data_IF_106175814007
#
_entry.id   IF_106175814007
#
_cell.length_a   1.000
_cell.length_b   1.000
_cell.length_c   1.000
_cell.angle_alpha   90.00
_cell.angle_beta   90.00
_cell.angle_gamma   90.00
#
_symmetry.space_group_name_H-M   'P 1'
#
loop_
_entity.id
_entity.type
_entity.pdbx_description
1 polymer ?
#
# COMPACT_ATOMS: atom_id res chain seq x y z
N UNK A 1 -13.33 15.27 0.64
CA UNK A 1 -12.93 14.74 2.01
C UNK A 1 -11.73 14.29 1.15
N UNK A 2 -11.85 13.28 0.10
CA UNK A 2 -9.80 12.81 0.35
C UNK A 2 -9.10 13.45 0.51
N UNK A 3 -8.43 14.56 -0.21
CA UNK A 3 -7.46 15.35 -0.31
C UNK A 3 -7.57 15.99 1.42
N UNK A 4 -8.38 15.85 1.93
CA UNK A 4 -8.61 16.12 3.42
C UNK A 4 -8.24 15.09 4.68
N UNK A 5 -7.84 14.28 4.19
CA UNK A 5 -8.00 12.91 4.70
C UNK A 5 -6.30 13.35 5.13
N UNK A 6 -6.32 12.51 6.39
CA UNK A 6 -4.68 12.53 7.36
C UNK A 6 -4.06 11.20 6.92
N UNK A 7 -4.37 10.28 6.07
CA UNK A 7 -3.84 8.62 5.58
C UNK A 7 -5.09 8.41 5.02
N UNK A 8 -4.64 7.33 3.51
CA UNK A 8 -5.63 7.50 2.43
C UNK A 8 -4.65 5.48 2.33
N UNK A 9 -5.45 4.23 2.17
CA UNK A 9 -5.51 3.23 1.23
C UNK A 9 -6.08 3.54 -0.11
N UNK A 10 -5.11 3.12 -1.01
CA UNK A 10 -5.82 2.86 -2.31
C UNK A 10 -5.89 1.40 -2.54
N UNK A 11 -7.18 1.00 -3.64
CA UNK A 11 -7.41 0.25 -3.37
C UNK A 11 -7.49 -0.30 -5.41
N UNK A 12 -6.95 -0.94 -5.78
CA UNK A 12 -6.94 -1.50 -7.40
C UNK A 12 -6.31 -2.37 -7.39
N UNK A 13 -5.81 -2.47 -9.12
CA UNK A 13 -5.76 -1.10 -10.33
C UNK A 13 -7.30 -0.94 -10.69
N UNK A 14 -8.05 -2.28 -10.98
CA UNK A 14 -9.33 -2.08 -11.55
C UNK A 14 -9.91 -2.39 -10.30
N UNK A 15 -11.28 -2.63 -11.33
CA UNK A 15 -12.64 -3.40 -10.09
C UNK A 15 -12.80 -4.55 -10.55
N UNK A 16 -13.76 -5.45 -9.61
CA UNK A 16 -13.58 -6.62 -9.29
C UNK A 16 -12.82 -7.83 -9.14
N UNK A 17 -12.54 -8.67 -10.12
CA UNK A 17 -11.82 -9.46 -10.06
C UNK A 17 -10.01 -9.39 -10.46
N UNK A 18 -10.11 -7.92 -10.87
CA UNK A 18 -8.34 -7.38 -11.25
C UNK A 18 -8.22 -6.51 -10.19
N UNK A 19 -8.99 -6.22 -8.98
CA UNK A 19 -8.56 -5.16 -8.18
C UNK A 19 -8.67 -6.13 -6.74
N UNK A 20 -8.49 -5.31 -5.68
CA UNK A 20 -8.37 -5.96 -4.13
C UNK A 20 -7.18 -5.96 -3.86
N UNK A 21 -6.13 -5.39 -4.91
CA UNK A 21 -4.51 -4.83 -4.43
C UNK A 21 -4.84 -3.81 -3.51
N UNK A 22 -3.42 -3.50 -2.65
CA UNK A 22 -2.75 -2.23 -2.16
C UNK A 22 -2.31 -1.46 -2.79
N UNK A 23 -2.31 -0.39 -3.58
CA UNK A 23 -1.75 0.18 -4.90
C UNK A 23 -0.83 1.01 -3.83
N UNK A 24 -1.35 1.62 -2.85
CA UNK A 24 -0.88 3.00 -2.43
C UNK A 24 -1.08 2.73 -0.65
N UNK A 25 -0.68 3.41 -0.22
CA UNK A 25 -0.78 3.90 1.44
C UNK A 25 -0.49 4.99 1.72
N UNK A 26 -0.42 6.29 2.53
CA UNK A 26 0.03 7.56 2.31
C UNK A 26 -0.71 8.57 2.85
N UNK A 27 -0.25 9.94 3.39
CA UNK A 27 -0.86 11.41 2.60
C UNK A 27 -1.47 11.20 1.48
N UNK A 28 -2.21 12.40 1.62
CA UNK A 28 -3.23 13.30 0.25
C UNK A 28 -2.11 12.93 -0.78
N UNK A 29 -1.12 13.48 -0.15
CA UNK A 29 0.69 13.83 -0.83
C UNK A 29 1.49 12.70 -1.29
N UNK A 30 1.29 12.06 -0.68
CA UNK A 30 2.38 10.89 -0.68
C UNK A 30 1.76 9.97 -1.67
N UNK A 31 0.09 9.62 -1.69
CA UNK A 31 -0.69 9.00 -2.80
C UNK A 31 -0.75 9.99 -4.15
N UNK A 32 -0.52 10.90 -4.10
CA UNK A 32 -0.65 11.87 -5.39
C UNK A 32 0.54 11.43 -5.84
N UNK A 33 1.70 11.50 -5.45
CA UNK A 33 3.16 11.06 -6.27
C UNK A 33 3.13 9.72 -6.66
N UNK A 34 2.32 8.86 -6.44
CA UNK A 34 2.32 7.54 -6.88
C UNK A 34 1.67 7.08 -8.11
N UNK A 35 2.40 7.09 -9.50
CA UNK A 35 2.26 7.08 -10.76
C UNK A 35 1.16 5.68 -10.97
N UNK A 36 0.95 4.55 -10.25
CA UNK A 36 0.05 4.05 -10.32
C UNK A 36 -1.25 3.79 -9.61
N UNK A 37 -1.42 5.04 -9.13
CA UNK A 37 -2.57 5.30 -8.22
C UNK A 37 -3.74 6.16 -9.58
N UNK A 38 -5.03 5.48 -9.20
CA UNK A 38 -5.72 6.38 -10.08
C UNK A 38 -6.23 7.11 -9.20
N UNK A 39 -6.30 7.19 -7.90
CA UNK A 39 -6.87 8.09 -6.72
C UNK A 39 -5.76 9.24 -7.20
N UNK A 40 -4.58 8.72 -7.00
CA UNK A 40 -3.26 9.52 -6.91
C UNK A 40 -3.04 10.88 -7.98
N UNK A 41 -3.85 10.35 -9.37
CA UNK A 41 -3.99 11.08 -10.34
C UNK A 41 -4.61 12.31 -10.18
N UNK A 42 -5.55 11.83 -9.45
CA UNK A 42 -6.51 13.11 -9.51
C UNK A 42 -6.35 14.33 -8.56
N UNK A 43 -5.66 13.48 -7.46
CA UNK A 43 -5.47 14.39 -6.13
C UNK A 43 -4.44 14.95 -6.41
N UNK A 44 -3.80 14.66 -7.26
CA UNK A 44 -2.23 15.44 -7.93
C UNK A 44 -2.98 17.18 -8.55
N UNK A 45 -4.03 17.05 -9.11
CA UNK A 45 -4.67 18.32 -9.66
C UNK A 45 -5.22 19.09 -8.31
N UNK A 46 -5.48 18.40 -7.24
CA UNK A 46 -6.53 19.26 -6.18
C UNK A 46 -5.73 19.83 -5.11
N UNK A 47 -4.61 19.27 -5.06
CA UNK A 47 -3.62 19.73 -4.39
C UNK A 47 -2.86 20.61 -4.42
N UNK A 48 -3.07 21.56 -4.25
CA UNK A 48 -1.79 23.13 -3.85
C UNK A 48 0.03 22.57 -4.45
N UNK A 49 0.74 23.64 -4.78
CA UNK A 49 2.08 23.21 -5.42
C UNK A 49 2.81 22.53 -4.06
N UNK A 50 3.08 21.16 -3.65
CA UNK A 50 3.84 20.38 -3.17
C UNK A 50 4.64 20.64 -1.51
N UNK A 51 4.51 22.33 -2.00
CA UNK A 51 5.42 22.52 -0.86
C UNK A 51 5.13 22.60 0.51
N UNK A 52 4.16 22.64 1.05
CA UNK A 52 3.35 22.75 2.08
C UNK A 52 3.17 21.93 2.74
N UNK A 53 3.12 19.96 2.13
CA UNK A 53 3.10 19.32 3.43
C UNK A 53 4.05 18.63 4.45
N UNK A 54 3.27 18.40 5.76
CA UNK A 54 3.75 18.05 7.01
C UNK A 54 4.60 17.42 6.96
N UNK A 55 5.83 17.33 7.44
CA UNK A 55 7.08 16.45 6.93
C UNK A 55 6.77 14.98 7.17
N UNK A 56 6.83 14.71 6.19
CA UNK A 56 6.08 12.77 6.11
C UNK A 56 6.63 12.35 7.72
N UNK A 57 5.48 11.64 8.12
CA UNK A 57 5.48 10.72 9.33
C UNK A 57 6.98 9.24 8.59
N UNK A 58 7.85 9.64 8.86
CA UNK A 58 8.46 8.42 8.16
C UNK A 58 7.96 6.91 8.30
N UNK A 59 7.18 6.27 7.82
CA UNK A 59 6.79 5.19 7.85
C UNK A 59 7.38 4.45 9.03
N UNK A 60 7.17 3.71 10.24
CA UNK A 60 7.76 2.86 10.63
C UNK A 60 8.85 1.58 10.12
N UNK A 61 9.83 1.83 10.26
CA UNK A 61 10.80 0.86 9.26
C UNK A 61 10.09 -0.66 9.73
N UNK A 62 9.45 -1.82 8.68
CA UNK A 62 9.45 -2.81 8.48
C UNK A 62 10.20 -3.74 9.49
N UNK A 63 9.66 -4.23 10.21
CA UNK A 63 10.53 -5.02 11.06
C UNK A 63 10.52 -5.92 10.47
N UNK A 64 12.32 -6.74 10.00
CA UNK A 64 12.01 -7.77 9.46
C UNK A 64 11.16 -8.96 9.80
N UNK A 65 10.56 -9.58 9.06
CA UNK A 65 9.84 -10.58 9.27
C UNK A 65 10.78 -12.13 9.93
N UNK A 66 10.61 -12.37 11.37
CA UNK A 66 11.04 -13.21 11.67
C UNK A 66 11.01 -14.23 11.06
N UNK A 67 11.98 -14.99 10.33
CA UNK A 67 12.20 -16.52 9.95
C UNK A 67 11.25 -17.64 10.26
N UNK A 68 10.23 -17.36 9.56
CA UNK A 68 9.50 -18.77 10.29
C UNK A 68 10.31 -20.66 9.75
N UNK A 69 10.83 -20.86 10.66
CA UNK A 69 11.74 -22.36 10.54
C UNK A 69 10.71 -22.88 9.80
N UNK A 70 10.66 -23.30 8.69
CA UNK A 70 10.06 -24.41 7.80
C UNK A 70 10.24 -25.92 8.77
N UNK A 71 8.88 -26.09 8.89
CA UNK A 71 7.61 -27.21 9.57
C UNK A 71 8.74 -28.33 8.38
N UNK A 72 9.25 -29.16 9.07
CA UNK A 72 9.17 -30.31 7.98
C UNK A 72 8.42 -31.10 7.72
N UNK A 73 8.25 -31.15 6.57
CA UNK A 73 7.45 -32.58 5.55
C UNK A 73 7.47 -33.72 6.09
N UNK A 74 6.89 -34.04 7.08
CA UNK A 74 6.70 -36.13 7.09
C UNK A 74 5.61 -36.47 5.98
N UNK A 75 5.84 -36.42 5.26
CA UNK A 75 4.88 -37.09 3.66
C UNK A 75 4.96 -38.99 4.69
N UNK A 76 4.45 -39.03 5.63
CA UNK A 76 4.01 -40.96 5.67
C UNK A 76 2.76 -41.48 5.25
N UNK A 77 2.70 -42.06 4.29
CA UNK A 77 2.13 -43.38 3.89
C UNK A 77 2.43 -43.23 2.25
N UNK A 78 3.43 -44.58 2.01
CA UNK A 78 2.96 -45.42 1.34
C UNK A 78 4.09 -47.24 1.75
N UNK A 79 3.80 -47.88 2.13
CA UNK A 79 4.44 -49.26 2.52
C UNK A 79 3.32 -50.08 2.95
N UNK A 80 2.23 -51.02 2.74
CA UNK A 80 1.90 -52.43 2.95
C UNK A 80 0.45 -52.53 2.40
#
# INVERSE_FOLDING_TARGET
VIKTADWIVDLGPEGGHRGGQIIAEGTPEELAANPDSHTGRFLARLLPDAKAAPAARKKPAAKKPAARKKAASKNSKNAA
#
